data_IF_813375867156
#
_entry.id   IF_813375867156
#
_cell.length_a   1.000
_cell.length_b   1.000
_cell.length_c   1.000
_cell.angle_alpha   90.00
_cell.angle_beta   90.00
_cell.angle_gamma   90.00
#
_symmetry.space_group_name_H-M   'P 1'
#
loop_
_entity.id
_entity.type
_entity.pdbx_description
1 polymer ?
#
# COMPACT_ATOMS: atom_id res chain seq x y z
N UNK A 1 -1.67 -1.75 25.88
CA UNK A 1 -2.29 -1.28 25.39
C UNK A 1 -1.72 -0.05 23.91
N UNK A 2 -1.25 -0.37 22.90
CA UNK A 2 -0.67 0.50 22.17
C UNK A 2 -1.65 1.36 21.56
N UNK A 3 -1.80 2.51 21.59
CA UNK A 3 -2.35 3.67 20.98
C UNK A 3 -1.99 3.83 19.50
N UNK A 4 -2.81 3.55 18.95
CA UNK A 4 -2.77 3.72 17.37
C UNK A 4 -2.64 5.08 16.91
N UNK A 5 -1.61 5.43 16.59
CA UNK A 5 -1.48 6.72 16.07
C UNK A 5 -1.95 7.15 14.93
N UNK A 6 -3.33 7.71 15.15
CA UNK A 6 -4.33 7.87 14.05
C UNK A 6 -3.61 9.45 13.15
N UNK A 7 -3.80 9.18 11.92
CA UNK A 7 -3.14 10.01 11.02
C UNK A 7 -3.46 11.66 11.39
N UNK A 8 -2.83 12.76 11.32
CA UNK A 8 -3.18 13.75 11.46
C UNK A 8 -2.96 14.75 10.05
N UNK A 9 -3.60 15.48 9.93
CA UNK A 9 -3.51 16.50 8.38
C UNK A 9 -2.16 17.33 8.91
N UNK A 10 -1.13 17.26 8.02
CA UNK A 10 -0.30 18.04 8.26
C UNK A 10 -0.20 19.57 8.02
N UNK A 11 -1.56 20.09 7.86
CA UNK A 11 -1.62 21.68 7.50
C UNK A 11 -2.36 21.84 8.85
N UNK A 12 -3.22 21.21 9.23
CA UNK A 12 -4.07 21.66 10.86
C UNK A 12 -4.03 21.40 11.59
N UNK A 13 -3.43 19.59 12.06
CA UNK A 13 -3.39 19.31 12.80
C UNK A 13 -4.35 17.76 13.32
N UNK A 14 -5.59 18.07 12.46
CA UNK A 14 -6.56 17.91 12.65
C UNK A 14 -6.65 16.46 12.35
N UNK A 15 -7.45 15.08 13.17
CA UNK A 15 -6.94 13.84 12.79
C UNK A 15 -8.46 13.69 12.19
N UNK A 16 -9.31 14.07 11.82
CA UNK A 16 -10.08 13.92 10.83
C UNK A 16 -10.48 13.57 9.53
N UNK A 17 -9.83 12.64 8.84
CA UNK A 17 -8.92 12.80 7.69
C UNK A 17 -9.96 11.51 6.93
N UNK A 18 -10.32 12.01 5.87
CA UNK A 18 -11.24 11.06 4.67
C UNK A 18 -10.23 10.66 3.53
N UNK A 19 -10.69 9.88 2.95
CA UNK A 19 -9.36 9.18 1.54
C UNK A 19 -10.35 10.05 0.20
N UNK A 20 -9.51 9.81 -0.58
CA UNK A 20 -10.01 10.39 -1.87
C UNK A 20 -10.16 9.16 -2.78
N UNK A 21 -11.28 8.74 -3.16
CA UNK A 21 -11.21 8.08 -4.10
C UNK A 21 -11.55 8.21 -5.67
N UNK A 22 -10.88 7.66 -6.46
CA UNK A 22 -10.77 7.49 -7.79
C UNK A 22 -11.30 6.58 -8.42
N UNK A 23 -11.82 6.83 -9.93
CA UNK A 23 -12.56 5.78 -11.06
C UNK A 23 -13.70 6.57 -11.78
N UNK A 24 -14.26 5.48 -11.84
CA UNK A 24 -15.92 5.79 -12.69
C UNK A 24 -16.67 6.38 -11.56
N UNK A 25 -17.46 7.00 -11.62
CA UNK A 25 -18.46 7.28 -10.25
C UNK A 25 -19.80 6.46 -10.57
N UNK A 26 -19.94 5.40 -9.61
CA UNK A 26 -21.60 4.61 -10.08
C UNK A 26 -22.24 5.52 -8.32
N UNK A 27 -23.43 5.27 -8.34
CA UNK A 27 -23.87 5.44 -7.27
C UNK A 27 -23.60 4.83 -5.67
N UNK A 28 -22.60 3.92 -5.26
CA UNK A 28 -21.88 3.92 -4.39
C UNK A 28 -21.12 4.96 -3.92
N UNK A 29 -19.74 5.41 -5.18
CA UNK A 29 -19.35 6.47 -4.90
C UNK A 29 -19.95 7.91 -4.61
N UNK A 30 -21.03 7.92 -5.46
CA UNK A 30 -21.77 9.16 -5.26
C UNK A 30 -22.83 9.37 -3.80
N UNK A 31 -23.11 7.96 -3.40
CA UNK A 31 -23.84 8.16 -1.77
C UNK A 31 -22.48 8.05 -1.08
N UNK A 32 -20.89 7.71 -1.10
CA UNK A 32 -19.94 7.82 -0.20
C UNK A 32 -19.54 9.21 -0.36
N UNK A 33 -19.44 9.65 -1.38
CA UNK A 33 -19.15 11.10 -1.07
C UNK A 33 -20.30 11.96 -0.71
N UNK A 34 -21.41 11.67 -0.98
CA UNK A 34 -22.40 12.76 -0.21
C UNK A 34 -22.99 12.21 1.28
N UNK A 35 -22.26 11.07 1.60
CA UNK A 35 -22.10 10.89 3.26
C UNK A 35 -20.94 11.43 4.11
N UNK A 36 -19.94 11.77 3.05
CA UNK A 36 -18.63 12.50 3.49
C UNK A 36 -17.66 11.96 4.30
N UNK A 37 -17.31 10.23 3.62
CA UNK A 37 -16.97 9.28 3.65
C UNK A 37 -15.81 9.42 3.15
N UNK A 38 -16.02 10.19 1.89
CA UNK A 38 -14.62 10.22 1.04
C UNK A 38 -14.77 11.22 0.00
N UNK A 39 -13.92 11.83 -0.61
CA UNK A 39 -14.25 13.32 -1.46
C UNK A 39 -13.67 11.97 -2.86
N UNK A 40 -14.54 12.25 -3.88
CA UNK A 40 -14.08 11.94 -5.45
C UNK A 40 -13.07 12.79 -5.99
N UNK A 41 -12.02 12.42 -6.30
CA UNK A 41 -10.79 13.16 -7.42
C UNK A 41 -11.27 12.30 -9.31
N UNK A 42 -10.69 12.77 -9.62
CA UNK A 42 -10.26 12.70 -10.89
C UNK A 42 -10.88 10.93 -11.66
N UNK A 43 -10.99 10.91 -12.76
CA UNK A 43 -11.40 9.84 -13.42
C UNK A 43 -10.35 8.62 -13.59
N UNK A 44 -8.91 9.32 -13.86
CA UNK A 44 -7.74 8.92 -14.03
C UNK A 44 -6.66 8.83 -12.27
N UNK A 45 -6.56 7.69 -11.94
CA UNK A 45 -5.31 8.38 -11.49
C UNK A 45 -3.76 8.17 -11.84
N UNK A 46 -3.05 8.77 -11.28
CA UNK A 46 -1.48 9.24 -11.28
C UNK A 46 -1.12 8.79 -10.26
N UNK A 47 0.44 9.03 -10.30
CA UNK A 47 1.19 8.76 -8.85
C UNK A 47 1.34 10.54 -8.06
N UNK A 48 0.67 11.02 -8.71
CA UNK A 48 1.06 12.38 -7.95
C UNK A 48 -0.52 13.57 -7.54
N UNK A 49 -1.67 11.76 -7.48
CA UNK A 49 -3.03 12.34 -7.22
C UNK A 49 -3.13 11.84 -5.73
N UNK A 50 -4.13 12.85 -4.95
CA UNK A 50 -3.88 12.98 -3.31
C UNK A 50 -4.64 11.99 -3.06
N UNK A 51 -4.30 11.01 -1.98
CA UNK A 51 -5.05 9.63 -1.60
C UNK A 51 -5.53 9.92 -0.30
N UNK A 52 -5.62 10.95 0.14
CA UNK A 52 -6.04 11.36 1.69
C UNK A 52 -6.62 12.61 1.03
N UNK A 53 -7.36 13.05 2.14
CA UNK A 53 -7.89 14.56 2.14
C UNK A 53 -8.29 15.26 4.02
N UNK A 54 -8.06 16.42 4.06
CA UNK A 54 -8.45 16.27 6.18
C UNK A 54 -9.89 16.83 5.89
N UNK A 55 -10.80 16.50 6.66
CA UNK A 55 -12.38 16.91 6.63
C UNK A 55 -12.77 18.68 7.14
N UNK A 56 -11.53 19.02 7.77
CA UNK A 56 -11.58 20.08 8.52
C UNK A 56 -10.88 21.04 7.76
N UNK A 57 -9.67 21.00 7.18
CA UNK A 57 -9.16 22.00 6.21
C UNK A 57 -9.04 22.15 4.81
N UNK A 58 -9.30 20.81 4.22
CA UNK A 58 -10.17 20.15 2.94
C UNK A 58 -8.36 20.13 2.06
N UNK A 59 -7.21 19.86 2.98
CA UNK A 59 -5.98 19.69 2.58
C UNK A 59 -5.62 18.34 1.33
N UNK A 60 -4.95 18.30 1.08
CA UNK A 60 -5.42 16.71 -0.26
C UNK A 60 -3.60 16.77 -0.02
N UNK A 61 -3.39 15.27 -0.10
CA UNK A 61 -2.10 14.70 0.22
C UNK A 61 -1.86 12.98 -0.33
N UNK A 62 -0.92 12.66 -1.08
CA UNK A 62 -0.62 11.50 -1.62
C UNK A 62 0.57 10.77 -0.63
N UNK A 63 1.09 11.63 -0.04
CA UNK A 63 2.55 11.13 0.82
C UNK A 63 2.22 11.81 2.50
N UNK A 64 2.14 10.78 3.50
CA UNK A 64 2.39 11.35 4.66
C UNK A 64 3.53 12.67 4.86
N UNK A 65 2.85 13.84 5.86
CA UNK A 65 3.73 15.03 5.83
C UNK A 65 5.45 14.68 6.12
N UNK A 66 5.46 12.92 6.21
CA UNK A 66 7.28 13.36 6.62
C UNK A 66 8.03 12.22 5.63
N UNK A 67 7.38 12.58 4.51
CA UNK A 67 7.57 11.63 3.16
C UNK A 67 7.16 10.12 2.82
N UNK A 68 6.83 9.51 3.89
CA UNK A 68 6.01 7.79 4.33
C UNK A 68 5.25 8.45 3.24
N UNK A 69 4.91 6.47 2.50
CA UNK A 69 3.72 5.89 1.83
C UNK A 69 3.00 5.75 3.01
N UNK A 70 1.24 5.44 2.63
CA UNK A 70 0.37 5.00 3.06
C UNK A 70 0.57 3.65 2.66
N UNK A 71 0.22 2.38 3.91
CA UNK A 71 0.27 1.11 3.94
C UNK A 71 -0.98 0.74 3.65
N UNK A 72 -1.87 -0.06 2.32
CA UNK A 72 -3.06 -0.16 2.53
C UNK A 72 -3.46 -1.43 3.53
N UNK A 73 -5.05 -0.88 3.51
CA UNK A 73 -5.44 -1.77 5.07
C UNK A 73 -5.42 -3.20 4.41
N UNK A 74 -5.64 -4.02 5.39
CA UNK A 74 -6.31 -5.72 5.57
C UNK A 74 -7.68 -5.77 4.75
N UNK A 75 -7.75 -6.35 3.53
CA UNK A 75 -8.91 -6.23 2.46
C UNK A 75 -8.63 -5.17 1.55
N UNK A 76 -8.16 -4.22 1.38
CA UNK A 76 -7.89 -3.56 0.34
C UNK A 76 -7.85 -4.10 -0.72
N UNK A 77 -8.73 -2.92 -1.78
CA UNK A 77 -9.01 -3.44 -3.31
C UNK A 77 -7.30 -4.17 -3.88
N UNK A 78 -7.60 -5.09 -4.61
CA UNK A 78 -5.91 -5.40 -5.68
C UNK A 78 -5.58 -3.98 -6.27
N UNK A 79 -6.21 -3.16 -6.75
CA UNK A 79 -5.70 -2.01 -8.02
C UNK A 79 -4.81 -1.32 -6.76
N UNK A 80 -5.27 -1.02 -5.50
CA UNK A 80 -4.50 -0.53 -4.48
C UNK A 80 -3.60 -1.02 -3.75
N UNK A 81 -3.51 -2.09 -3.57
CA UNK A 81 -2.20 -3.13 -3.34
C UNK A 81 -1.14 -3.22 -4.37
N UNK A 82 -2.00 -3.04 -5.81
CA UNK A 82 -0.46 -2.82 -6.79
C UNK A 82 -0.20 -1.51 -6.97
N UNK A 83 -0.49 -0.52 -6.65
CA UNK A 83 -0.04 1.10 -6.85
C UNK A 83 0.77 1.08 -5.57
N UNK A 84 0.80 0.20 -4.43
CA UNK A 84 1.31 0.53 -3.05
C UNK A 84 2.80 -0.66 -3.68
N UNK A 85 2.48 -2.05 -4.08
CA UNK A 85 3.78 -2.60 -4.52
C UNK A 85 4.49 -2.22 -5.27
N UNK A 86 4.23 -1.25 -6.39
CA UNK A 86 4.86 -0.92 -7.29
C UNK A 86 6.11 0.14 -7.02
N UNK A 87 5.60 0.65 -5.64
CA UNK A 87 6.67 1.67 -5.34
C UNK A 87 7.94 1.30 -4.65
N UNK A 88 8.11 -0.34 -4.67
CA UNK A 88 9.30 -0.75 -4.29
C UNK A 88 9.62 -1.69 -5.14
N UNK A 89 10.95 -1.78 -5.60
CA UNK A 89 11.38 -2.72 -7.13
C UNK A 89 12.40 -4.15 -5.57
N UNK A 90 11.40 -5.38 -6.02
CA UNK A 90 11.95 -6.31 -5.29
C UNK A 90 13.59 -6.47 -5.94
N UNK A 91 13.44 -6.37 -6.81
CA UNK A 91 14.68 -6.90 -7.70
C UNK A 91 16.15 -6.35 -7.48
N UNK A 92 16.08 -5.06 -7.23
CA UNK A 92 16.77 -3.83 -6.56
C UNK A 92 17.55 -4.19 -4.86
N UNK A 93 16.97 -4.85 -4.49
CA UNK A 93 17.26 -4.80 -3.10
C UNK A 93 17.36 -6.46 -2.40
N UNK A 94 16.77 -7.50 -3.37
CA UNK A 94 16.81 -8.94 -3.08
C UNK A 94 17.05 -9.68 -4.23
N UNK A 95 18.04 -8.93 -5.20
CA UNK A 95 18.63 -10.13 -6.01
C UNK A 95 17.81 -10.21 -7.41
N UNK A 96 18.03 -10.93 -7.84
CA UNK A 96 17.65 -11.11 -9.40
C UNK A 96 16.05 -12.10 -9.04
N UNK A 97 15.28 -12.53 -10.23
CA UNK A 97 14.50 -13.29 -9.75
C UNK A 97 14.13 -14.64 -9.33
N UNK A 98 15.40 -14.88 -9.42
CA UNK A 98 15.89 -16.64 -8.26
C UNK A 98 15.66 -16.33 -7.17
N UNK A 99 16.62 -14.91 -6.59
CA UNK A 99 16.83 -14.51 -5.13
C UNK A 99 15.48 -14.19 -4.70
N UNK A 100 14.67 -13.53 -5.28
CA UNK A 100 13.54 -12.95 -4.82
C UNK A 100 12.24 -14.17 -5.06
N UNK A 101 12.42 -14.92 -5.70
CA UNK A 101 11.38 -16.50 -5.85
C UNK A 101 11.40 -17.32 -4.81
N UNK A 102 12.84 -17.58 -4.07
CA UNK A 102 13.34 -18.31 -3.33
C UNK A 102 13.09 -17.50 -1.89
N UNK A 103 13.14 -16.34 -1.74
CA UNK A 103 12.71 -15.25 -0.41
C UNK A 103 10.81 -15.56 -0.07
N UNK A 104 10.45 -15.18 -1.61
CA UNK A 104 8.60 -15.44 -1.44
C UNK A 104 8.60 -16.45 -1.01
N UNK A 105 8.88 -18.05 -1.74
CA UNK A 105 8.49 -19.17 -1.48
C UNK A 105 8.86 -19.37 0.07
N UNK A 106 9.80 -19.49 0.61
CA UNK A 106 10.12 -19.09 2.05
C UNK A 106 9.22 -18.78 3.43
N UNK A 107 8.66 -17.29 2.60
CA UNK A 107 7.99 -16.62 3.42
C UNK A 107 6.30 -17.04 3.10
N UNK A 108 5.57 -17.40 1.81
CA UNK A 108 4.56 -18.48 2.02
C UNK A 108 4.67 -19.71 2.85
N UNK A 109 5.50 -20.61 2.94
CA UNK A 109 5.86 -21.58 3.26
C UNK A 109 5.68 -21.61 4.60
N UNK A 110 6.11 -20.13 5.55
CA UNK A 110 6.23 -19.84 6.85
C UNK A 110 4.84 -19.62 7.42
N UNK A 111 4.05 -19.12 6.47
CA UNK A 111 2.68 -18.47 6.72
C UNK A 111 1.72 -19.52 6.29
N UNK A 112 2.09 -20.66 5.69
CA UNK A 112 1.37 -21.90 5.49
C UNK A 112 1.28 -22.83 6.38
N UNK A 113 2.49 -23.22 7.54
CA UNK A 113 2.87 -23.50 8.22
C UNK A 113 2.24 -22.84 9.94
N UNK A 114 1.56 -21.51 9.58
CA UNK A 114 1.43 -20.53 10.81
C UNK A 114 2.71 -20.16 11.72
N UNK A 115 3.64 -19.76 11.14
CA UNK A 115 4.73 -19.64 11.63
C UNK A 115 4.57 -17.84 11.32
N UNK A 116 5.34 -17.03 11.85
CA UNK A 116 5.64 -15.72 11.95
C UNK A 116 6.41 -15.38 10.58
N UNK A 117 5.95 -14.44 9.82
CA UNK A 117 6.28 -13.16 8.59
C UNK A 117 7.46 -13.06 9.18
N UNK A 118 8.23 -12.44 8.20
CA UNK A 118 9.96 -11.32 8.36
C UNK A 118 9.27 -9.99 9.51
N UNK A 119 10.14 -9.42 10.04
CA UNK A 119 9.98 -8.46 10.66
C UNK A 119 10.77 -7.38 9.92
N UNK A 120 11.18 -7.67 8.92
CA UNK A 120 12.27 -6.84 7.86
C UNK A 120 10.83 -6.23 7.00
N UNK A 121 10.78 -4.74 6.59
CA UNK A 121 10.09 -4.00 6.06
C UNK A 121 10.20 -4.01 4.68
N UNK A 122 11.59 -4.33 4.47
CA UNK A 122 12.05 -4.27 2.73
C UNK A 122 11.49 -5.85 2.08
N UNK A 123 12.10 -7.03 3.35
CA UNK A 123 11.52 -8.51 2.45
C UNK A 123 9.62 -8.35 2.56
N UNK A 124 9.16 -7.86 3.54
CA UNK A 124 7.66 -7.80 3.48
C UNK A 124 6.84 -6.74 2.01
N UNK A 125 7.51 -5.97 1.60
CA UNK A 125 7.20 -4.82 0.54
C UNK A 125 8.19 -5.94 -0.71
N UNK A 126 8.55 -6.71 -0.50
CA UNK A 126 9.46 -7.21 -1.54
C UNK A 126 8.22 -8.61 -1.98
N UNK A 127 7.13 -9.32 -0.86
CA UNK A 127 6.24 -10.28 -1.33
C UNK A 127 5.50 -9.55 -1.94
N UNK A 128 5.11 -8.16 -1.72
CA UNK A 128 3.70 -7.51 -1.99
C UNK A 128 4.01 -7.14 -4.07
N UNK A 129 5.24 -6.97 -3.76
CA UNK A 129 5.94 -6.38 -5.24
C UNK A 129 5.96 -7.86 -5.78
N UNK A 130 6.38 -8.90 -5.57
CA UNK A 130 6.03 -10.65 -6.55
C UNK A 130 5.17 -11.10 -6.61
N UNK A 131 3.84 -10.44 -5.64
CA UNK A 131 2.48 -11.23 -6.03
C UNK A 131 2.14 -10.31 -7.21
N UNK A 132 2.25 -8.88 -7.17
CA UNK A 132 2.00 -8.18 -8.17
C UNK A 132 2.94 -8.31 -9.67
N UNK A 133 3.69 -8.29 -9.95
CA UNK A 133 4.44 -9.08 -10.89
C UNK A 133 4.40 -10.47 -11.32
N UNK A 134 3.76 -10.82 -10.36
CA UNK A 134 3.12 -12.78 -10.66
C UNK A 134 2.04 -12.25 -11.63
N UNK A 135 1.11 -11.77 -10.94
CA UNK A 135 -0.39 -11.59 -11.63
C UNK A 135 -0.32 -10.59 -12.80
N UNK A 136 0.59 -9.53 -12.80
CA UNK A 136 0.88 -8.74 -14.19
C UNK A 136 1.37 -9.86 -15.36
N UNK A 137 2.61 -10.88 -15.10
CA UNK A 137 2.70 -12.00 -15.79
C UNK A 137 1.86 -12.89 -16.80
N UNK A 138 0.45 -12.89 -15.24
CA UNK A 138 0.23 -14.61 -15.33
C UNK A 138 -1.21 -14.44 -15.72
N UNK A 139 -1.47 -12.99 -16.24
CA UNK A 139 -2.79 -12.23 -16.79
C UNK A 139 -3.85 -11.40 -16.60
N UNK A 140 -3.19 -10.93 -15.09
CA UNK A 140 -3.57 -9.47 -14.52
C UNK A 140 -4.85 -10.07 -14.10
N UNK A 141 -5.62 -11.08 -13.64
CA UNK A 141 -6.74 -11.42 -12.81
C UNK A 141 -7.19 -11.20 -11.83
N UNK A 142 -5.81 -10.74 -10.87
CA UNK A 142 -5.81 -10.69 -9.53
C UNK A 142 -5.46 -11.78 -8.78
N UNK A 143 -5.13 -11.84 -7.66
CA UNK A 143 -5.02 -12.78 -6.59
C UNK A 143 -6.33 -13.59 -6.63
N UNK A 144 -5.90 -15.16 -6.54
CA UNK A 144 -7.10 -16.00 -5.85
C UNK A 144 -7.25 -16.00 -4.32
N UNK A 145 -8.01 -16.62 -3.52
CA UNK A 145 -8.26 -16.98 -2.38
C UNK A 145 -6.64 -17.09 -1.36
N UNK A 146 -5.89 -17.81 -1.99
CA UNK A 146 -5.09 -18.28 -1.27
C UNK A 146 -4.26 -17.31 -1.38
N UNK A 147 -3.83 -16.55 -2.32
CA UNK A 147 -2.64 -15.44 -2.77
C UNK A 147 -3.43 -14.21 -1.76
N UNK A 148 -4.89 -13.90 -2.15
CA UNK A 148 -5.43 -12.98 -1.14
C UNK A 148 -5.28 -12.93 0.29
N UNK A 149 -5.29 -14.20 1.21
CA UNK A 149 -5.18 -14.70 2.53
C UNK A 149 -3.68 -14.50 2.61
N UNK A 150 -2.44 -14.54 1.99
CA UNK A 150 -1.03 -14.36 2.06
C UNK A 150 -0.91 -13.02 1.89
N UNK A 151 -1.58 -12.25 1.13
CA UNK A 151 -1.09 -10.66 0.55
C UNK A 151 -1.57 -10.43 1.93
N UNK A 152 -2.92 -10.40 2.67
CA UNK A 152 -3.68 -9.11 3.74
C UNK A 152 -2.51 -10.08 4.96
N UNK A 153 -1.88 -11.55 4.89
CA UNK A 153 -1.36 -11.18 6.07
C UNK A 153 0.15 -10.66 5.93
N UNK A 154 0.40 -9.89 5.13
CA UNK A 154 1.95 -9.48 4.59
C UNK A 154 1.61 -7.84 5.23
N UNK A 155 0.61 -7.53 4.72
CA UNK A 155 -0.29 -6.23 5.15
C UNK A 155 -0.13 -5.47 6.19
N UNK A 156 -0.77 -6.84 6.84
CA UNK A 156 -1.32 -6.70 8.89
C UNK A 156 0.07 -6.72 8.92
N UNK A 157 1.53 -7.39 9.11
CA UNK A 157 2.41 -7.62 9.60
C UNK A 157 3.46 -6.37 9.14
N UNK A 158 3.26 -5.59 7.86
CA UNK A 158 3.78 -4.72 7.60
C UNK A 158 3.09 -3.61 8.35
N UNK A 159 1.90 -3.19 8.71
CA UNK A 159 1.56 -2.27 9.50
C UNK A 159 1.93 -2.81 10.81
N UNK A 160 1.86 -3.60 11.62
CA UNK A 160 2.25 -3.81 12.79
C UNK A 160 4.09 -3.27 12.93
N UNK A 161 4.69 -3.77 12.26
CA UNK A 161 6.39 -3.19 12.25
C UNK A 161 6.40 -1.94 11.93
N UNK A 162 5.95 -1.20 11.53
CA UNK A 162 5.97 0.12 10.71
C UNK A 162 4.56 1.21 11.35
N UNK A 163 3.53 0.87 12.14
CA UNK A 163 2.67 1.73 12.15
C UNK A 163 2.03 2.44 11.09
N UNK A 164 1.88 1.27 10.21
CA UNK A 164 1.19 1.98 9.16
C UNK A 164 1.47 2.63 8.09
N UNK A 165 2.78 2.96 7.69
CA UNK A 165 3.53 4.29 7.23
C UNK A 165 4.94 3.67 6.62
N UNK A 166 5.49 3.44 5.44
CA UNK A 166 7.01 3.20 4.49
C UNK A 166 7.38 4.21 4.32
N UNK A 167 9.18 4.41 4.25
CA UNK A 167 9.37 5.15 3.58
C UNK A 167 9.25 5.14 1.47
N UNK A 168 9.01 6.47 1.60
CA UNK A 168 8.65 6.75 0.07
C UNK A 168 9.63 5.88 -0.88
N UNK A 169 9.64 5.86 -1.91
CA UNK A 169 10.56 5.35 -2.85
C UNK A 169 11.80 5.85 -3.05
N UNK A 170 12.72 5.19 -2.57
CA UNK A 170 13.95 6.13 -2.29
C UNK A 170 14.31 6.95 -3.77
N UNK A 171 14.79 8.32 -3.27
CA UNK A 171 15.48 9.09 -4.39
C UNK A 171 16.38 8.09 -4.67
N UNK A 172 16.62 7.48 -6.49
CA UNK A 172 17.52 6.96 -6.45
C UNK A 172 18.84 7.63 -6.40
N UNK A 173 19.93 6.87 -5.70
CA UNK A 173 20.59 7.73 -5.50
C UNK A 173 21.34 8.71 -7.03
N UNK A 174 21.48 10.06 -6.73
CA UNK A 174 21.45 10.77 -8.04
C UNK A 174 22.60 10.60 -9.33
N UNK A 175 22.78 9.70 -9.81
CA UNK A 175 23.20 9.07 -11.00
C UNK A 175 24.39 10.66 -11.11
N UNK A 176 25.48 11.13 -10.34
CA UNK A 176 26.20 12.04 -10.29
C UNK A 176 26.91 11.51 -11.60
N UNK A 177 26.81 12.15 -13.03
CA UNK A 177 27.50 11.91 -14.27
C UNK A 177 28.70 13.07 -14.39
#
# INVERSE_FOLDING_TARGET
MTDQIKPRCPKCGSSDIGRVAYGWRDEALERAELDGELTVGGQRVDENQPTHFCRECSHRWNQWPNGGIAIPPVGAAWSWIVMFADTYNGYEHHGDLEGLTALHDQQRRKHGLGEDLSNDVGVLRAMLFYEYRSDRFGGGYGPDEKERNFIDAVLARLFEVTDGTVPGPSESPEVTR
#
